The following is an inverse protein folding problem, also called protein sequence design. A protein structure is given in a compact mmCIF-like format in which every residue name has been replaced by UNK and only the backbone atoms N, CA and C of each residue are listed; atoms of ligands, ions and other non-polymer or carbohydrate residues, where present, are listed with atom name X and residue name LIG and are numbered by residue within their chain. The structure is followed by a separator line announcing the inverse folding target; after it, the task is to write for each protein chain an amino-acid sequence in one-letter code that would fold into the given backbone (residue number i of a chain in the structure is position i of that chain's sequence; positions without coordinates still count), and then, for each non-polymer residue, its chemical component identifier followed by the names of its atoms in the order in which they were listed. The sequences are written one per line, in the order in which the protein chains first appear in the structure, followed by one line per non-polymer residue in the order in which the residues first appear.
data_IF_696321672996
#
_entry.id   IF_696321672996
#
_cell.length_a   1.000
_cell.length_b   1.000
_cell.length_c   1.000
_cell.angle_alpha   90.00
_cell.angle_beta   90.00
_cell.angle_gamma   90.00
#
_symmetry.space_group_name_H-M   'P 1'
#
loop_
_entity.id
_entity.type
_entity.pdbx_description
1 polymer ?
#
# COMPACT_ATOMS: atom_id res chain seq x y z
N UNK A 1 9.20 -68.33 -43.19
CA UNK A 1 9.37 -66.61 -43.20
C UNK A 1 8.26 -65.78 -42.47
N UNK A 2 7.85 -65.05 -42.05
CA UNK A 2 7.26 -64.23 -41.40
C UNK A 2 7.28 -63.83 -39.92
N UNK A 3 7.22 -62.54 -39.73
CA UNK A 3 7.48 -62.22 -38.61
C UNK A 3 6.36 -61.39 -37.50
N UNK A 4 6.00 -61.27 -36.25
CA UNK A 4 5.17 -60.37 -35.64
C UNK A 4 5.71 -59.97 -34.37
N UNK A 5 6.18 -58.87 -34.84
CA UNK A 5 6.13 -58.02 -33.43
C UNK A 5 5.57 -57.53 -32.74
N UNK A 6 4.98 -57.83 -31.77
CA UNK A 6 4.70 -56.20 -30.85
C UNK A 6 4.76 -56.00 -29.08
N UNK A 7 5.10 -55.07 -28.75
CA UNK A 7 5.92 -54.89 -27.53
C UNK A 7 5.14 -54.85 -26.77
N UNK A 8 5.27 -55.67 -24.93
CA UNK A 8 3.96 -55.14 -24.37
C UNK A 8 5.20 -54.52 -23.24
N UNK A 9 4.27 -53.08 -22.68
CA UNK A 9 4.59 -52.15 -21.88
C UNK A 9 3.33 -52.08 -21.05
N UNK A 10 3.67 -53.17 -19.78
CA UNK A 10 4.53 -52.34 -18.42
C UNK A 10 3.25 -51.16 -17.85
N UNK A 11 2.52 -51.20 -16.64
CA UNK A 11 1.89 -51.34 -16.43
C UNK A 11 0.50 -50.30 -15.85
N UNK A 12 -0.90 -51.16 -15.55
CA UNK A 12 -1.91 -50.00 -15.15
C UNK A 12 -1.69 -50.51 -13.39
N UNK A 13 -1.50 -48.76 -13.08
CA UNK A 13 -1.72 -48.54 -11.68
C UNK A 13 -3.13 -47.39 -11.78
N UNK A 14 -4.05 -47.77 -11.08
CA UNK A 14 -4.79 -47.68 -10.41
C UNK A 14 -4.91 -46.61 -9.20
N UNK A 15 -5.24 -44.86 -9.45
CA UNK A 15 -5.79 -44.46 -8.10
C UNK A 15 -6.49 -43.16 -8.82
N UNK A 16 -8.11 -43.42 -9.06
CA UNK A 16 -8.32 -42.46 -9.27
C UNK A 16 -9.19 -41.69 -7.78
N UNK A 17 -8.83 -40.98 -7.99
CA UNK A 17 -9.60 -40.13 -6.62
C UNK A 17 -10.05 -39.07 -7.34
N UNK A 18 -11.50 -38.76 -7.40
CA UNK A 18 -12.67 -38.06 -7.58
C UNK A 18 -13.20 -37.66 -6.71
N UNK A 19 -12.91 -36.06 -6.52
CA UNK A 19 -13.79 -35.50 -5.35
C UNK A 19 -13.58 -33.88 -5.73
N UNK A 20 -14.75 -33.90 -6.36
CA UNK A 20 -14.65 -32.42 -6.78
C UNK A 20 -15.78 -31.99 -5.27
N UNK A 21 -14.92 -31.11 -5.21
CA UNK A 21 -15.35 -30.47 -4.05
C UNK A 21 -15.27 -28.56 -3.92
N UNK A 22 -15.90 -28.55 -5.01
CA UNK A 22 -16.54 -26.85 -4.97
C UNK A 22 -16.99 -25.97 -3.74
N UNK A 23 -15.86 -25.20 -2.94
CA UNK A 23 -16.18 -24.38 -2.28
C UNK A 23 -15.63 -23.19 -2.62
N UNK A 24 -16.56 -22.21 -2.90
CA UNK A 24 -17.10 -20.70 -2.88
C UNK A 24 -15.51 -20.06 -2.59
N UNK A 25 -15.74 -18.79 -4.09
CA UNK A 25 -14.74 -17.27 -4.02
C UNK A 25 -15.55 -17.04 -3.27
N UNK A 26 -13.98 -17.00 -1.79
CA UNK A 26 -14.46 -15.96 -1.12
C UNK A 26 -14.14 -14.32 -1.90
N UNK A 27 -15.26 -13.89 -2.01
CA UNK A 27 -14.90 -12.18 -2.12
C UNK A 27 -13.80 -11.74 -0.76
N UNK A 28 -12.88 -11.41 -1.17
CA UNK A 28 -11.80 -10.90 -0.37
C UNK A 28 -12.42 -9.55 0.34
N UNK A 29 -12.98 -10.48 1.84
CA UNK A 29 -13.35 -9.89 3.12
C UNK A 29 -11.68 -9.13 3.56
N UNK A 30 -11.49 -8.43 3.39
CA UNK A 30 -10.45 -7.62 4.42
C UNK A 30 -11.31 -6.99 5.55
N UNK A 31 -11.52 -7.79 6.32
CA UNK A 31 -11.63 -7.79 7.61
C UNK A 31 -10.21 -7.51 8.44
N UNK A 32 -10.02 -6.46 8.46
CA UNK A 32 -9.18 -6.20 9.65
C UNK A 32 -8.84 -6.46 11.11
N UNK A 33 -8.78 -7.62 11.45
CA UNK A 33 -8.47 -8.24 12.41
C UNK A 33 -7.03 -8.45 12.46
N UNK A 34 -6.13 -7.75 13.63
CA UNK A 34 -5.15 -8.29 13.33
C UNK A 34 -4.26 -9.40 14.00
N UNK A 35 -3.61 -10.15 13.02
CA UNK A 35 -2.65 -10.77 13.16
C UNK A 35 -1.60 -10.37 12.66
N UNK A 36 -0.71 -10.56 13.81
CA UNK A 36 0.83 -9.98 13.51
C UNK A 36 2.08 -10.37 12.33
N UNK A 37 1.55 -11.22 10.98
CA UNK A 37 2.30 -11.91 10.63
C UNK A 37 1.71 -11.21 8.80
N UNK A 38 0.17 -10.75 8.61
CA UNK A 38 0.24 -10.27 7.48
C UNK A 38 -0.01 -8.66 7.27
N UNK A 39 0.93 -7.84 7.32
CA UNK A 39 0.21 -6.82 7.33
C UNK A 39 0.32 -6.25 6.41
N UNK A 40 -1.19 -5.43 5.74
CA UNK A 40 -1.30 -5.07 4.36
C UNK A 40 -0.78 -3.89 4.04
N UNK A 41 -0.66 -3.37 2.68
CA UNK A 41 0.25 -2.66 1.87
C UNK A 41 -0.59 -1.59 2.84
N UNK A 42 -1.54 -0.74 3.04
CA UNK A 42 -1.61 0.18 4.09
C UNK A 42 -1.11 0.04 5.36
N UNK A 43 -0.79 -1.12 6.09
CA UNK A 43 0.23 -1.24 7.15
C UNK A 43 1.31 -0.95 7.16
N UNK A 44 2.07 -1.37 6.16
CA UNK A 44 3.14 -1.13 5.36
C UNK A 44 3.86 0.05 5.24
N UNK A 45 2.52 0.94 3.98
CA UNK A 45 2.97 2.48 3.59
C UNK A 45 3.00 2.90 4.78
N UNK A 46 2.18 2.96 5.97
CA UNK A 46 1.99 3.44 7.51
C UNK A 46 3.34 3.59 8.36
N UNK A 47 4.28 2.06 7.94
CA UNK A 47 5.29 2.33 8.77
C UNK A 47 6.04 2.96 8.47
N UNK A 48 6.19 3.25 7.17
CA UNK A 48 7.61 3.71 5.92
C UNK A 48 7.26 5.05 5.47
N UNK A 49 5.48 5.46 6.03
CA UNK A 49 5.40 7.27 6.70
C UNK A 49 6.26 7.22 7.75
N UNK A 50 5.65 6.62 8.95
CA UNK A 50 6.15 7.26 10.33
C UNK A 50 7.88 6.78 10.08
N UNK A 51 8.20 6.23 9.71
CA UNK A 51 9.85 6.24 9.84
C UNK A 51 10.64 7.38 9.04
N UNK A 52 9.58 7.48 7.36
CA UNK A 52 10.53 8.73 6.64
C UNK A 52 10.04 9.92 6.86
N UNK A 53 8.31 9.92 6.78
CA UNK A 53 8.20 11.31 6.26
C UNK A 53 7.42 12.31 7.45
N UNK A 54 6.74 10.97 8.73
CA UNK A 54 6.11 11.56 9.84
C UNK A 54 6.87 12.52 10.86
N UNK A 55 8.19 12.49 10.78
CA UNK A 55 9.06 13.53 11.70
C UNK A 55 9.25 14.89 11.00
N UNK A 56 8.05 15.21 9.84
CA UNK A 56 8.39 16.65 9.30
C UNK A 56 6.99 16.52 8.70
N UNK A 57 6.10 15.77 8.20
CA UNK A 57 4.91 16.15 8.23
C UNK A 57 3.34 15.36 8.69
N UNK A 58 2.54 16.01 9.30
CA UNK A 58 1.10 15.73 9.99
C UNK A 58 0.37 14.86 8.89
N UNK A 59 0.07 14.02 9.78
CA UNK A 59 -1.02 12.85 8.93
C UNK A 59 -1.65 12.64 10.58
N UNK A 60 -3.25 12.54 10.21
CA UNK A 60 -4.09 12.23 11.62
C UNK A 60 -4.32 10.84 10.99
N UNK A 61 -4.27 9.94 10.51
CA UNK A 61 -4.05 8.81 10.10
C UNK A 61 -2.74 7.47 10.89
N UNK A 62 -1.76 8.59 10.81
CA UNK A 62 -0.44 7.94 10.98
C UNK A 62 -0.58 8.11 12.10
N UNK A 63 -0.94 9.01 13.24
CA UNK A 63 -0.40 9.89 14.40
C UNK A 63 0.27 10.43 14.40
N UNK A 64 1.03 10.82 12.84
CA UNK A 64 2.58 11.96 12.92
C UNK A 64 2.24 13.38 13.33
N UNK A 65 3.54 13.66 13.55
CA UNK A 65 3.09 15.30 14.31
C UNK A 65 4.28 16.31 14.24
N UNK A 66 5.00 16.08 12.88
CA UNK A 66 5.94 16.56 12.09
C UNK A 66 5.62 17.92 11.59
N UNK A 67 6.19 19.01 11.99
CA UNK A 67 5.41 19.95 11.55
C UNK A 67 6.51 21.22 10.23
N UNK A 68 7.31 20.38 10.21
CA UNK A 68 8.71 20.86 9.37
C UNK A 68 7.99 21.41 7.43
N UNK A 69 7.17 20.46 7.13
CA UNK A 69 6.65 19.79 6.27
C UNK A 69 5.12 20.60 6.37
N UNK A 70 4.48 20.78 5.31
CA UNK A 70 2.72 20.76 5.23
C UNK A 70 1.84 19.44 6.23
N UNK A 71 1.49 20.17 7.23
CA UNK A 71 0.07 19.02 7.27
C UNK A 71 -0.59 18.64 5.72
N UNK A 72 -0.30 17.12 5.86
CA UNK A 72 -0.95 16.37 4.41
C UNK A 72 -2.38 16.64 4.46
N UNK A 73 -3.27 16.36 5.63
CA UNK A 73 -4.53 16.41 5.52
C UNK A 73 -5.20 17.63 5.15
N UNK A 74 -4.78 18.94 6.22
CA UNK A 74 -4.93 19.81 5.44
C UNK A 74 -4.52 20.07 3.93
N UNK A 75 -3.54 19.48 3.32
CA UNK A 75 -2.71 19.95 2.10
C UNK A 75 -3.85 18.95 0.68
N UNK A 76 -4.24 18.08 1.25
CA UNK A 76 -5.36 17.46 0.61
C UNK A 76 -6.13 17.78 0.59
N UNK A 77 -7.08 18.53 1.19
CA UNK A 77 -8.44 18.14 1.50
C UNK A 77 -9.33 19.23 0.80
N UNK A 78 -8.74 20.53 0.17
CA UNK A 78 -9.15 21.15 -1.01
C UNK A 78 -9.23 20.22 -2.55
N UNK A 79 -7.71 19.03 -3.05
CA UNK A 79 -8.10 18.35 -4.05
C UNK A 79 -9.26 17.32 -3.47
N UNK A 80 -9.83 16.83 -2.79
CA UNK A 80 -10.60 16.05 -2.09
C UNK A 80 -11.64 16.83 -2.24
N UNK A 81 -12.04 17.46 -1.77
CA UNK A 81 -13.32 18.55 -2.33
C UNK A 81 -13.79 18.87 -3.91
N UNK A 82 -12.53 18.81 -4.28
CA UNK A 82 -12.65 19.31 -6.43
C UNK A 82 -13.07 18.02 -6.55
N UNK A 83 -12.96 16.64 -6.00
CA UNK A 83 -13.25 15.68 -6.72
C UNK A 83 -11.65 14.81 -6.79
N UNK A 84 -10.53 15.12 -6.42
CA UNK A 84 -9.27 14.36 -6.83
C UNK A 84 -9.57 12.98 -6.19
N UNK A 85 -9.40 11.61 -6.51
CA UNK A 85 -9.15 10.33 -6.32
C UNK A 85 -7.44 9.83 -6.12
N UNK A 86 -8.13 8.39 -5.02
CA UNK A 86 -6.57 8.10 -4.51
C UNK A 86 -5.65 8.43 -5.80
N UNK A 87 -6.16 7.75 -6.70
CA UNK A 87 -4.78 7.51 -8.11
C UNK A 87 -4.29 8.86 -8.01
N UNK A 88 -4.57 9.66 -8.25
CA UNK A 88 -4.46 11.26 -8.53
C UNK A 88 -3.42 11.51 -7.72
N UNK A 89 -3.92 11.40 -6.41
CA UNK A 89 -3.29 11.84 -5.20
C UNK A 89 -2.05 11.04 -4.89
N UNK A 90 -1.85 9.73 -5.13
CA UNK A 90 -0.88 9.25 -5.67
C UNK A 90 -0.16 9.13 -6.31
N UNK A 91 -0.19 9.59 -7.54
CA UNK A 91 0.41 10.46 -8.35
C UNK A 91 1.08 11.55 -7.84
N UNK A 92 0.65 12.75 -7.75
CA UNK A 92 1.27 13.74 -6.95
C UNK A 92 2.25 13.84 -5.45
N UNK A 93 1.81 12.31 -4.58
CA UNK A 93 3.01 11.74 -3.91
C UNK A 93 4.16 11.32 -4.59
N UNK A 94 4.10 10.50 -5.36
CA UNK A 94 5.18 10.15 -6.38
C UNK A 94 6.31 10.72 -6.77
N UNK A 95 5.52 12.27 -7.13
CA UNK A 95 6.06 13.27 -8.12
C UNK A 95 7.00 13.69 -7.05
N UNK A 96 6.20 14.52 -5.89
CA UNK A 96 6.78 15.27 -4.50
C UNK A 96 8.09 14.23 -4.39
N UNK A 97 7.79 13.41 -4.06
CA UNK A 97 8.72 12.33 -3.67
C UNK A 97 10.28 12.57 -4.40
N UNK A 98 9.71 11.82 -5.58
CA UNK A 98 11.39 11.87 -6.85
C UNK A 98 11.74 13.29 -7.16
N UNK A 99 10.78 14.59 -7.14
CA UNK A 99 10.85 15.95 -7.80
C UNK A 99 10.27 16.63 -6.72
N UNK A 100 10.87 16.75 -5.47
CA UNK A 100 10.59 18.21 -4.33
C UNK A 100 10.57 19.29 -4.90
N UNK A 101 9.91 20.29 -4.45
CA UNK A 101 10.34 21.82 -4.80
C UNK A 101 12.19 21.56 -4.28
N UNK A 102 12.49 22.68 -5.02
CA UNK A 102 13.94 22.89 -4.87
C UNK A 102 14.10 24.34 -3.69
N UNK A 103 15.04 24.47 -3.11
CA UNK A 103 15.08 25.80 -2.43
C UNK A 103 15.71 26.70 -3.48
N UNK A 104 15.28 27.78 -4.00
CA UNK A 104 15.91 29.15 -4.74
C UNK A 104 15.49 30.80 -4.01
N UNK A 105 15.59 31.57 -4.77
CA UNK A 105 15.33 32.90 -4.86
C UNK A 105 13.98 33.16 -4.74
N UNK A 106 12.80 32.42 -4.97
CA UNK A 106 11.64 32.51 -5.09
C UNK A 106 11.15 31.06 -3.90
N UNK A 107 11.66 30.04 -3.42
CA UNK A 107 11.29 29.15 -2.60
C UNK A 107 12.35 29.48 -1.61
N UNK A 108 12.60 30.66 -0.81
CA UNK A 108 12.96 30.59 0.69
C UNK A 108 12.64 29.84 1.58
N UNK A 109 13.03 28.47 1.98
CA UNK A 109 13.39 27.60 3.60
C UNK A 109 13.93 26.10 3.45
N UNK A 110 12.96 25.78 4.45
CA UNK A 110 13.39 23.83 4.39
C UNK A 110 12.72 23.09 3.06
N UNK A 111 13.82 22.60 2.63
CA UNK A 111 13.46 21.70 1.47
C UNK A 111 13.01 19.94 1.96
N UNK A 112 11.62 19.00 1.70
CA UNK A 112 11.80 17.59 1.29
C UNK A 112 13.02 17.66 0.60
N UNK A 113 13.72 16.38 1.04
CA UNK A 113 14.99 15.83 0.75
C UNK A 113 13.99 15.19 -0.54
N UNK A 114 14.81 14.60 -1.77
CA UNK A 114 14.82 14.05 -3.14
C UNK A 114 14.72 12.51 -2.58
N UNK A 115 13.85 11.26 -3.17
CA UNK A 115 14.10 10.03 -3.34
C UNK A 115 14.77 9.16 -1.56
N UNK A 116 13.22 10.11 -0.73
CA UNK A 116 13.17 9.35 0.76
C UNK A 116 12.98 8.26 0.87
N UNK A 117 12.11 7.51 -0.16
CA UNK A 117 12.02 6.00 -0.52
C UNK A 117 11.69 5.66 -1.85
N UNK A 118 11.69 4.83 -2.40
CA UNK A 118 11.78 4.44 -4.31
C UNK A 118 11.61 3.08 -4.02
N UNK A 119 11.22 2.98 -5.29
CA UNK A 119 10.42 1.42 -5.60
C UNK A 119 9.55 1.09 -4.82
N UNK A 120 9.10 0.03 -4.68
CA UNK A 120 8.36 -0.08 -4.11
C UNK A 120 7.58 0.39 -2.76
N UNK A 121 8.95 0.98 -2.00
CA UNK A 121 8.80 1.39 -0.68
C UNK A 121 7.93 2.53 -0.83
N UNK A 122 8.21 3.45 -1.89
CA UNK A 122 7.49 5.09 -2.79
C UNK A 122 6.10 4.08 -3.13
N UNK A 123 5.65 3.22 -3.58
CA UNK A 123 4.25 2.51 -4.30
C UNK A 123 3.45 2.72 -2.81
N UNK A 124 4.32 2.03 -1.94
CA UNK A 124 3.73 1.86 -0.40
C UNK A 124 3.09 2.87 0.09
N UNK A 125 4.02 3.74 0.04
CA UNK A 125 3.87 4.92 0.99
C UNK A 125 2.83 5.82 -0.03
N UNK A 126 2.84 5.98 -0.80
CA UNK A 126 1.91 7.05 -1.93
C UNK A 126 0.55 6.38 -2.02
N UNK A 127 0.65 5.25 -1.90
CA UNK A 127 -0.98 4.21 -1.98
C UNK A 127 -1.53 4.60 -0.33
N UNK A 128 -0.80 4.65 0.76
CA UNK A 128 -1.23 4.86 2.18
C UNK A 128 -1.43 6.40 2.22
N UNK A 129 -0.62 7.52 1.88
CA UNK A 129 -0.91 8.55 1.56
C UNK A 129 -2.20 8.93 1.10
N UNK A 130 -2.36 8.56 -0.31
CA UNK A 130 -3.71 8.70 -0.98
C UNK A 130 -4.42 7.68 -0.47
N UNK A 131 -4.88 7.03 0.43
CA UNK A 131 -5.79 6.49 1.04
C UNK A 131 -6.56 7.40 1.96
N UNK A 132 -5.77 8.11 2.67
CA UNK A 132 -5.60 8.69 4.25
C UNK A 132 -5.71 9.78 4.14
N UNK A 133 -5.02 10.78 3.64
CA UNK A 133 -4.59 11.99 3.40
C UNK A 133 -5.98 12.95 3.07
N UNK A 134 -6.61 14.01 3.43
CA UNK A 134 -7.47 14.80 3.23
C UNK A 134 -8.82 14.52 3.21
N UNK A 135 -8.76 13.12 3.87
CA UNK A 135 -10.32 11.99 3.99
C UNK A 135 -10.99 12.99 5.19
N UNK A 136 -12.45 13.81 5.04
CA UNK A 136 -12.86 13.88 6.23
C UNK A 136 -13.25 12.62 7.83
N UNK A 137 -13.07 13.17 8.97
CA UNK A 137 -12.85 12.22 9.98
C UNK A 137 -12.16 11.31 10.13
N UNK A 138 -11.08 11.50 9.02
CA UNK A 138 -10.25 10.09 9.33
C UNK A 138 -9.19 10.36 10.82
N UNK A 139 -9.41 8.66 11.45
CA UNK A 139 -8.68 8.90 12.78
C UNK A 139 -7.45 7.57 12.79
N UNK A 140 -6.76 8.23 14.13
CA UNK A 140 -5.50 7.29 13.97
C UNK A 140 -5.80 5.88 14.20
N UNK A 141 -5.71 4.76 14.02
CA UNK A 141 -5.86 3.29 14.01
C UNK A 141 -5.64 3.45 15.39
N UNK A 142 -6.96 2.97 16.54
CA UNK A 142 -7.18 2.56 17.87
C UNK A 142 -5.82 1.73 18.86
N UNK A 143 -5.31 1.69 19.34
CA UNK A 143 -4.56 1.38 20.04
C UNK A 143 -4.72 -0.32 20.81
N UNK A 144 -3.98 -1.26 20.48
CA UNK A 144 -4.22 -2.40 21.01
C UNK A 144 -5.06 -2.32 22.52
N UNK A 145 -6.20 -2.49 22.63
CA UNK A 145 -6.65 -2.74 23.95
C UNK A 145 -8.04 -1.81 24.37
N UNK A 146 -8.25 -0.40 23.45
CA UNK A 146 -9.68 0.44 23.91
C UNK A 146 -10.32 -0.16 23.06
N UNK A 147 -11.52 -0.37 24.00
CA UNK A 147 -12.89 -1.14 23.39
C UNK A 147 -13.77 0.06 23.60
#
# INVERSE_FOLDING_TARGET
MMKNKFSTKLPLLLASVAVLGAVIAGCGSSSSNSDPEELGFQDRGRQLFNAKCGTCHVLAQAASTGTQGPNLDTAFAPARAAGMDDDTIKGIVRAQVHRPQVVDGDYPGVTMPANIVEGNDLEDVAAYVAAVAGVPGIQPPKAPGEG
#
